data_IF_129068538919
#
_entry.id   IF_129068538919
#
_cell.length_a   1.000
_cell.length_b   1.000
_cell.length_c   1.000
_cell.angle_alpha   90.00
_cell.angle_beta   90.00
_cell.angle_gamma   90.00
#
_symmetry.space_group_name_H-M   'P 1'
#
loop_
_entity.id
_entity.type
_entity.pdbx_description
1 polymer ?
#
# COMPACT_ATOMS: atom_id res chain seq x y z
N UNK A 1 19.51 30.22 8.47
CA UNK A 1 17.72 30.77 7.35
C UNK A 1 16.82 30.29 7.80
N UNK A 2 16.01 31.14 9.32
CA UNK A 2 14.68 30.64 9.93
C UNK A 2 13.59 31.11 9.22
N UNK A 3 12.37 30.12 9.40
CA UNK A 3 11.32 30.50 9.04
C UNK A 3 10.49 31.42 10.12
N UNK A 4 9.62 31.78 8.90
CA UNK A 4 8.81 32.47 9.97
C UNK A 4 7.56 32.68 9.83
N UNK A 5 6.41 32.42 9.99
CA UNK A 5 4.84 32.15 10.21
C UNK A 5 4.47 33.76 10.28
N UNK A 6 3.90 34.57 9.01
CA UNK A 6 3.77 35.64 9.56
C UNK A 6 1.83 35.84 8.88
N UNK A 7 0.91 36.91 10.05
CA UNK A 7 -0.14 37.13 9.13
C UNK A 7 -0.30 38.46 8.73
N UNK A 8 -0.75 38.74 7.46
CA UNK A 8 -0.75 40.08 6.55
C UNK A 8 -1.84 40.71 5.97
N UNK A 9 -2.18 41.62 5.89
CA UNK A 9 -3.45 42.19 4.51
C UNK A 9 -2.87 42.69 3.94
N UNK A 10 -3.11 42.72 2.37
CA UNK A 10 -2.77 43.09 1.21
C UNK A 10 -3.24 44.44 1.11
N UNK A 11 -3.17 45.09 -0.02
CA UNK A 11 -3.16 46.37 -0.45
C UNK A 11 -4.53 46.82 -0.28
N UNK A 12 -5.80 45.28 -0.52
CA UNK A 12 -7.13 45.16 -0.80
C UNK A 12 -7.60 44.73 0.13
N UNK A 13 -7.01 44.57 1.42
CA UNK A 13 -7.77 44.29 2.50
C UNK A 13 -8.09 42.77 2.83
N UNK A 14 -7.58 42.40 1.64
CA UNK A 14 -7.86 40.69 2.28
C UNK A 14 -6.31 39.99 2.64
N UNK A 15 -7.12 39.33 3.77
CA UNK A 15 -6.39 38.04 4.86
C UNK A 15 -5.15 37.31 3.90
N UNK A 16 -3.62 37.64 4.22
CA UNK A 16 -2.93 36.89 4.13
C UNK A 16 -2.23 35.94 4.69
N UNK A 17 -1.99 34.71 5.13
CA UNK A 17 -1.18 34.32 5.55
C UNK A 17 -0.31 33.55 5.22
N UNK A 18 0.92 33.12 5.26
CA UNK A 18 1.89 32.13 5.30
C UNK A 18 3.25 32.14 5.83
N UNK A 19 4.19 31.34 5.24
CA UNK A 19 5.73 31.38 5.78
C UNK A 19 6.58 31.79 5.01
N UNK A 20 7.70 32.16 5.13
CA UNK A 20 8.83 33.32 4.70
C UNK A 20 9.95 32.85 5.23
N UNK A 21 11.08 32.35 4.50
CA UNK A 21 12.73 32.44 5.10
C UNK A 21 13.24 33.98 4.96
N UNK A 22 13.92 33.66 6.35
CA UNK A 22 14.66 34.70 6.08
C UNK A 22 15.58 34.46 7.18
N UNK A 23 16.90 35.58 6.87
CA UNK A 23 18.07 35.42 7.66
C UNK A 23 17.59 36.04 9.62
N UNK A 24 16.58 36.86 9.39
CA UNK A 24 16.54 37.38 10.97
C UNK A 24 14.76 37.51 10.59
N UNK A 25 14.27 38.22 11.24
CA UNK A 25 13.13 38.93 11.63
C UNK A 25 13.03 40.17 11.62
N UNK A 26 14.19 40.81 10.75
CA UNK A 26 14.09 42.37 10.04
C UNK A 26 13.97 42.04 8.77
N UNK A 27 14.42 41.40 8.44
CA UNK A 27 14.58 40.78 7.00
C UNK A 27 13.51 40.22 6.61
N UNK A 28 12.53 39.46 7.55
CA UNK A 28 11.56 38.86 7.15
C UNK A 28 10.61 39.86 6.47
N UNK A 29 10.54 40.89 7.63
CA UNK A 29 9.73 42.15 7.80
C UNK A 29 9.70 43.25 6.24
N UNK A 30 11.25 43.51 6.40
CA UNK A 30 11.33 44.03 5.05
C UNK A 30 11.03 43.42 3.74
N UNK A 31 10.80 42.02 3.72
CA UNK A 31 10.93 41.20 2.39
C UNK A 31 9.10 41.20 2.32
N UNK A 32 8.44 41.56 3.67
CA UNK A 32 6.90 41.41 3.14
C UNK A 32 6.25 42.82 3.00
N UNK A 33 7.26 44.00 3.52
CA UNK A 33 6.98 45.22 2.91
C UNK A 33 7.11 45.39 1.87
N UNK A 34 7.96 44.66 0.84
CA UNK A 34 8.72 45.09 -0.35
C UNK A 34 7.36 44.54 -1.41
N UNK A 35 6.64 43.41 -0.52
CA UNK A 35 5.46 42.73 -1.33
C UNK A 35 4.33 43.20 -1.03
N UNK A 36 4.10 44.74 -0.36
CA UNK A 36 2.90 45.34 -0.40
C UNK A 36 1.69 44.51 0.89
N UNK A 37 3.09 43.78 2.08
CA UNK A 37 1.64 43.98 2.71
C UNK A 37 2.04 44.24 3.66
N UNK A 38 0.26 44.51 4.39
CA UNK A 38 0.19 44.83 5.84
C UNK A 38 0.19 44.09 6.97
N UNK A 39 1.78 44.08 7.53
CA UNK A 39 2.02 42.56 8.56
C UNK A 39 1.20 43.08 9.71
N UNK A 40 0.50 41.77 9.98
CA UNK A 40 -0.04 42.24 11.68
C UNK A 40 0.14 41.64 12.65
N UNK A 41 0.99 39.86 12.63
CA UNK A 41 1.60 39.08 13.48
C UNK A 41 2.68 38.51 12.47
N UNK A 42 4.11 38.57 12.92
CA UNK A 42 5.46 37.84 12.51
C UNK A 42 5.51 37.14 14.01
N UNK A 43 5.54 36.09 13.84
CA UNK A 43 6.33 34.83 14.75
C UNK A 43 7.80 33.85 14.11
N UNK A 44 8.53 33.50 14.91
CA UNK A 44 9.82 32.89 14.63
C UNK A 44 8.96 31.99 14.54
N UNK A 45 9.05 30.73 13.13
CA UNK A 45 8.79 29.73 13.44
C UNK A 45 9.31 28.15 14.40
N UNK A 46 8.98 28.96 15.47
CA UNK A 46 9.03 27.57 16.38
C UNK A 46 8.53 26.45 16.08
N UNK A 47 9.41 25.48 15.83
CA UNK A 47 8.57 23.98 15.31
C UNK A 47 8.50 23.64 17.11
N UNK A 48 6.86 23.91 17.45
CA UNK A 48 6.63 22.85 18.49
C UNK A 48 6.62 21.97 18.29
N UNK A 49 7.55 20.74 18.32
CA UNK A 49 7.43 19.72 18.25
C UNK A 49 6.21 18.84 19.06
N UNK A 50 5.29 19.30 18.30
CA UNK A 50 3.77 18.71 18.68
C UNK A 50 4.38 17.10 18.56
N UNK A 51 4.18 16.40 19.54
CA UNK A 51 3.96 15.27 19.97
C UNK A 51 3.18 14.26 19.76
N UNK A 52 2.26 15.37 19.04
CA UNK A 52 1.22 14.71 17.86
C UNK A 52 1.05 14.73 16.46
N UNK A 53 2.53 15.69 16.32
CA UNK A 53 2.60 15.36 14.60
C UNK A 53 2.65 13.76 14.16
N UNK A 54 1.74 13.27 13.99
CA UNK A 54 2.00 12.31 12.72
C UNK A 54 2.75 12.50 11.31
N UNK A 55 4.13 12.68 11.50
CA UNK A 55 4.51 12.75 10.24
C UNK A 55 3.71 12.18 9.24
N UNK A 56 3.05 12.82 8.62
CA UNK A 56 1.88 12.18 7.20
C UNK A 56 2.92 11.73 6.21
N UNK A 57 3.35 10.22 6.39
CA UNK A 57 4.23 9.51 5.07
C UNK A 57 3.46 10.12 3.61
N UNK A 58 4.77 10.40 2.61
CA UNK A 58 3.44 10.17 0.99
C UNK A 58 3.08 9.19 1.01
N UNK A 59 1.84 9.56 0.56
CA UNK A 59 0.91 8.23 0.06
C UNK A 59 1.06 8.18 -1.19
N UNK A 60 0.95 7.08 -1.65
CA UNK A 60 0.71 6.42 -3.44
C UNK A 60 -0.41 6.97 -3.51
N UNK A 61 -1.24 8.12 -3.29
CA UNK A 61 -2.29 8.74 -4.27
C UNK A 61 -1.31 10.09 -4.00
N UNK A 62 -0.81 10.81 -3.41
CA UNK A 62 0.21 11.92 -3.71
C UNK A 62 1.63 11.56 -4.19
N UNK A 63 1.90 10.64 -4.62
CA UNK A 63 2.78 10.22 -5.27
C UNK A 63 2.49 10.07 -6.71
N UNK A 64 1.37 9.75 -7.36
CA UNK A 64 0.30 9.57 -8.45
C UNK A 64 0.24 11.02 -8.73
N UNK A 65 -0.93 11.77 -7.91
CA UNK A 65 -0.62 12.84 -8.20
C UNK A 65 0.52 14.04 -8.59
N UNK A 66 1.41 14.07 -7.82
CA UNK A 66 2.95 14.49 -8.14
C UNK A 66 3.61 14.13 -9.48
N UNK A 67 3.29 12.78 -10.15
CA UNK A 67 3.95 12.10 -11.08
C UNK A 67 2.47 12.61 -12.32
N UNK A 68 1.58 12.52 -12.01
CA UNK A 68 1.25 13.30 -13.41
C UNK A 68 0.92 14.35 -13.67
N UNK A 69 0.72 15.75 -12.31
CA UNK A 69 1.05 17.03 -12.69
C UNK A 69 2.32 17.05 -13.36
N UNK A 70 3.67 16.59 -12.74
CA UNK A 70 4.93 16.84 -13.38
C UNK A 70 4.81 16.65 -14.90
N UNK A 71 4.11 15.23 -15.15
CA UNK A 71 3.56 14.89 -16.56
C UNK A 71 3.03 15.53 -17.52
N UNK A 72 2.43 15.97 -16.90
CA UNK A 72 0.98 17.23 -17.61
C UNK A 72 2.24 18.78 -18.02
N UNK A 73 2.99 19.04 -17.09
CA UNK A 73 3.95 20.45 -17.28
C UNK A 73 4.86 20.10 -18.08
N UNK A 74 5.28 19.19 -18.07
CA UNK A 74 6.71 18.69 -18.60
C UNK A 74 6.13 18.25 -20.27
N UNK A 75 5.06 17.98 -20.59
CA UNK A 75 4.55 18.26 -21.95
C UNK A 75 3.82 19.64 -22.54
N UNK A 76 4.03 19.93 -21.69
CA UNK A 76 2.95 21.58 -21.82
C UNK A 76 4.57 22.44 -22.04
N UNK A 77 6.08 21.57 -21.99
CA UNK A 77 7.34 22.43 -22.07
C UNK A 77 7.68 23.07 -20.76
N UNK A 78 7.06 23.06 -19.59
CA UNK A 78 8.00 23.18 -18.58
C UNK A 78 8.59 22.91 -17.84
N UNK A 79 10.03 23.71 -17.69
CA UNK A 79 11.09 22.40 -16.96
C UNK A 79 10.30 22.22 -15.96
N UNK A 80 11.09 20.99 -15.53
CA UNK A 80 11.28 20.10 -14.23
C UNK A 80 11.64 20.76 -13.05
N UNK A 81 12.20 21.83 -12.60
CA UNK A 81 12.20 22.38 -11.90
C UNK A 81 11.31 23.67 -11.42
N UNK A 82 10.77 24.32 -12.66
CA UNK A 82 9.59 24.95 -12.36
C UNK A 82 8.65 24.54 -12.08
N UNK A 83 8.35 23.13 -12.78
CA UNK A 83 7.42 22.50 -12.61
C UNK A 83 6.98 21.52 -11.14
N UNK A 84 8.02 21.10 -10.36
CA UNK A 84 8.05 21.14 -8.97
C UNK A 84 7.77 22.38 -8.15
N UNK A 85 7.99 23.29 -8.63
CA UNK A 85 7.94 24.99 -7.71
C UNK A 85 6.61 24.88 -7.80
N UNK A 86 6.34 24.78 -8.99
CA UNK A 86 4.46 24.86 -9.43
C UNK A 86 3.43 24.05 -8.49
N UNK A 87 3.95 22.55 -7.88
CA UNK A 87 2.93 21.79 -7.69
C UNK A 87 3.07 22.13 -5.79
N UNK A 88 4.48 22.28 -5.52
CA UNK A 88 4.76 22.73 -4.53
C UNK A 88 3.82 24.02 -3.61
N UNK A 89 3.82 25.09 -4.34
CA UNK A 89 2.90 25.52 -4.40
C UNK A 89 0.72 25.83 -4.40
N UNK A 90 1.00 24.63 -5.07
CA UNK A 90 -0.39 24.00 -5.11
C UNK A 90 -0.37 23.29 -3.25
N UNK A 91 -1.90 23.32 -2.98
CA UNK A 91 -2.03 22.84 -1.45
C UNK A 91 -1.96 21.35 -1.24
N UNK A 92 -1.05 21.08 -1.04
CA UNK A 92 -0.34 19.91 -1.14
C UNK A 92 -0.28 19.77 0.49
N UNK A 93 -0.44 18.21 1.07
CA UNK A 93 -0.31 17.72 2.16
C UNK A 93 1.55 18.20 2.78
N UNK A 94 1.56 18.95 3.95
CA UNK A 94 2.83 18.72 4.39
C UNK A 94 3.86 18.28 4.54
N UNK A 95 3.49 16.71 4.12
CA UNK A 95 4.72 15.76 3.74
C UNK A 95 5.22 15.66 2.42
N UNK A 96 4.34 16.20 1.24
CA UNK A 96 4.46 16.26 -0.14
C UNK A 96 5.21 17.18 -0.21
N UNK A 97 4.73 18.64 0.34
CA UNK A 97 5.53 19.58 0.74
C UNK A 97 6.68 19.72 0.89
N UNK A 98 7.17 19.01 1.76
CA UNK A 98 8.73 18.92 2.36
C UNK A 98 9.92 18.49 1.64
N UNK A 99 8.96 17.13 1.08
CA UNK A 99 9.55 16.49 0.29
C UNK A 99 9.76 17.13 -1.40
N UNK A 100 8.89 18.07 -1.82
CA UNK A 100 9.07 18.90 -3.17
C UNK A 100 10.27 20.00 -2.67
N UNK A 101 9.96 20.08 -1.51
CA UNK A 101 11.02 21.04 -1.26
C UNK A 101 12.51 20.91 -1.15
N UNK A 102 12.65 19.71 -0.35
CA UNK A 102 14.39 18.38 -0.14
C UNK A 102 14.40 18.94 -2.23
N UNK A 103 13.90 18.11 -3.15
CA UNK A 103 14.00 18.04 -4.17
C UNK A 103 14.10 19.22 -5.18
N UNK A 104 13.28 19.99 -4.75
CA UNK A 104 13.97 21.33 -5.57
C UNK A 104 15.07 21.94 -4.66
N UNK A 105 15.85 21.89 -3.92
CA UNK A 105 16.81 22.04 -3.28
C UNK A 105 18.17 21.29 -3.74
N UNK A 106 17.86 20.06 -4.10
CA UNK A 106 18.58 19.18 -4.65
C UNK A 106 18.85 19.72 -5.94
N UNK A 107 18.04 19.91 -6.88
CA UNK A 107 17.96 20.36 -8.37
C UNK A 107 19.03 22.00 -8.27
N UNK A 108 18.50 22.86 -7.38
CA UNK A 108 19.38 24.17 -7.31
C UNK A 108 20.65 24.19 -7.19
N UNK A 109 21.17 22.77 -6.21
CA UNK A 109 22.65 22.39 -6.22
C UNK A 109 23.20 22.16 -7.64
N UNK A 110 22.30 21.58 -8.74
CA UNK A 110 22.74 20.70 -9.52
C UNK A 110 23.19 19.49 -9.87
N UNK A 111 22.25 18.86 -8.78
CA UNK A 111 22.24 17.49 -9.06
C UNK A 111 21.39 17.48 -9.65
N UNK A 112 21.56 15.74 -10.27
CA UNK A 112 20.45 15.37 -11.24
C UNK A 112 19.19 14.73 -10.93
N UNK A 113 17.75 15.06 -11.62
CA UNK A 113 16.69 14.43 -11.08
C UNK A 113 16.64 13.21 -10.27
N UNK A 114 17.28 12.19 -11.37
CA UNK A 114 17.27 10.83 -10.68
C UNK A 114 18.10 10.80 -8.87
N UNK A 115 19.58 11.48 -9.25
CA UNK A 115 20.09 11.62 -7.05
C UNK A 115 19.40 12.30 -6.50
N UNK A 116 18.66 13.30 -7.06
CA UNK A 116 17.57 13.56 -5.94
C UNK A 116 16.66 12.75 -5.52
N UNK A 117 15.57 11.92 -6.89
CA UNK A 117 14.81 11.48 -6.03
C UNK A 117 15.58 9.58 -5.12
N UNK A 118 16.70 9.33 -5.52
CA UNK A 118 17.12 8.37 -5.12
C UNK A 118 17.89 8.59 -3.65
N UNK A 119 17.76 9.82 -3.37
CA UNK A 119 18.08 10.49 -1.95
C UNK A 119 16.67 10.03 -1.31
N UNK A 120 15.48 9.69 -1.40
CA UNK A 120 14.33 9.07 -0.99
C UNK A 120 14.05 8.15 -1.48
N UNK A 121 14.69 6.89 -0.89
CA UNK A 121 14.25 5.67 -1.39
C UNK A 121 13.20 4.53 -0.64
N UNK A 122 12.88 5.75 0.69
CA UNK A 122 11.30 5.22 1.13
C UNK A 122 10.22 5.51 0.49
N UNK A 123 10.12 5.96 -0.82
CA UNK A 123 9.35 7.09 -1.32
C UNK A 123 9.48 6.75 -2.88
N UNK A 124 10.59 6.79 -3.35
CA UNK A 124 10.83 6.53 -4.87
C UNK A 124 11.17 4.89 -5.44
N UNK A 125 10.80 3.55 -5.73
CA UNK A 125 11.49 2.59 -5.81
C UNK A 125 12.54 2.68 -7.10
N UNK A 126 13.49 1.86 -6.97
CA UNK A 126 14.52 1.64 -7.99
C UNK A 126 13.93 1.63 -9.17
N UNK A 127 12.99 1.42 -9.70
CA UNK A 127 12.54 1.03 -11.24
C UNK A 127 12.39 2.68 -11.26
N UNK A 128 11.53 3.15 -10.41
CA UNK A 128 10.93 4.67 -10.68
C UNK A 128 12.06 5.81 -10.90
N UNK A 129 13.28 5.43 -10.08
CA UNK A 129 14.83 6.30 -10.42
C UNK A 129 15.08 5.79 -11.52
N UNK A 130 15.62 4.30 -12.10
CA UNK A 130 16.24 4.34 -13.31
C UNK A 130 15.39 4.49 -14.28
N UNK A 131 14.22 4.78 -14.39
CA UNK A 131 13.43 5.31 -15.95
C UNK A 131 13.08 7.01 -15.77
N UNK A 132 13.91 7.23 -14.66
CA UNK A 132 14.19 9.06 -14.77
C UNK A 132 15.35 8.92 -15.33
N UNK A 133 16.41 8.28 -14.70
CA UNK A 133 17.78 8.85 -15.16
C UNK A 133 17.81 8.30 -16.61
N UNK A 134 16.83 7.36 -17.12
CA UNK A 134 17.24 7.41 -18.47
C UNK A 134 16.25 8.25 -19.21
N UNK A 135 15.33 9.25 -18.32
CA UNK A 135 14.33 9.97 -18.76
C UNK A 135 15.66 11.12 -19.44
N UNK A 136 16.32 11.44 -18.25
CA UNK A 136 17.51 12.67 -18.27
C UNK A 136 18.39 12.19 -19.31
N UNK A 137 18.97 11.26 -18.85
CA UNK A 137 20.20 11.05 -20.59
C UNK A 137 19.75 11.22 -21.86
N UNK A 138 18.18 10.51 -22.41
CA UNK A 138 17.58 10.29 -23.54
C UNK A 138 16.89 11.98 -23.74
N UNK A 139 16.71 12.78 -22.71
CA UNK A 139 16.05 14.26 -23.12
C UNK A 139 14.26 13.91 -23.29
N UNK A 140 13.97 12.83 -22.59
CA UNK A 140 12.41 12.16 -22.70
C UNK A 140 11.71 12.08 -21.75
N UNK A 141 11.71 13.31 -20.60
CA UNK A 141 11.35 13.22 -19.63
C UNK A 141 9.77 13.22 -19.13
N UNK A 142 9.35 13.79 -20.54
CA UNK A 142 7.68 14.25 -20.20
C UNK A 142 7.28 12.57 -20.72
N UNK A 143 7.67 11.65 -21.22
CA UNK A 143 7.19 10.70 -21.84
C UNK A 143 7.25 9.37 -20.49
N UNK A 144 8.33 10.02 -19.91
CA UNK A 144 8.69 8.69 -18.80
C UNK A 144 7.76 9.03 -17.37
N UNK A 145 7.61 10.53 -17.53
CA UNK A 145 6.77 10.73 -15.99
C UNK A 145 4.98 10.18 -16.76
N UNK A 146 5.14 10.41 -18.05
CA UNK A 146 3.44 10.34 -18.54
C UNK A 146 3.14 8.76 -18.08
N UNK A 147 3.78 7.56 -18.80
CA UNK A 147 4.51 5.98 -18.13
C UNK A 147 4.53 5.70 -16.88
N UNK A 148 4.62 6.72 -16.09
CA UNK A 148 4.94 6.52 -14.76
C UNK A 148 3.87 7.06 -13.57
N UNK A 149 3.38 8.08 -14.27
CA UNK A 149 1.96 8.18 -13.79
C UNK A 149 0.98 7.52 -14.46
N UNK A 150 0.92 6.57 -15.07
CA UNK A 150 -0.21 5.31 -15.66
C UNK A 150 -0.08 4.14 -14.41
N UNK A 151 0.96 4.24 -14.45
CA UNK A 151 1.61 2.93 -13.86
C UNK A 151 1.13 3.03 -12.06
N UNK A 152 1.49 4.27 -11.67
CA UNK A 152 1.04 4.89 -9.90
C UNK A 152 -0.54 4.91 -10.15
N UNK A 153 -1.06 5.68 -11.18
CA UNK A 153 -2.57 5.59 -11.07
C UNK A 153 -3.33 4.09 -11.26
N UNK A 154 -2.49 2.91 -12.08
CA UNK A 154 -3.49 1.66 -11.93
C UNK A 154 -2.69 1.36 -9.97
N UNK A 155 -1.28 1.22 -9.59
CA UNK A 155 -1.31 0.77 -8.21
C UNK A 155 -2.38 1.51 -7.33
N UNK A 156 -2.63 2.41 -7.68
CA UNK A 156 -3.42 3.84 -6.43
C UNK A 156 -4.81 2.79 -6.51
N UNK A 157 -5.19 2.62 -8.34
CA UNK A 157 -6.69 2.00 -8.13
C UNK A 157 -7.13 0.43 -7.53
N UNK A 158 -5.64 -0.22 -8.13
CA UNK A 158 -5.69 -1.36 -7.10
C UNK A 158 -5.60 -1.48 -6.22
N UNK A 159 -5.08 -0.53 -5.30
CA UNK A 159 -4.85 -0.51 -3.52
C UNK A 159 -6.05 -0.24 -3.42
N UNK A 160 -6.93 0.48 -3.94
CA UNK A 160 -8.29 1.36 -3.55
C UNK A 160 -9.49 0.18 -3.67
N UNK A 161 -9.07 -0.85 -4.72
CA UNK A 161 -9.97 -1.79 -4.90
C UNK A 161 -9.85 -2.81 -3.88
N UNK A 162 -8.53 -2.98 -3.51
CA UNK A 162 -8.14 -4.00 -1.95
C UNK A 162 -8.86 -3.39 -0.99
N UNK A 163 -8.79 -2.52 -0.40
CA UNK A 163 -8.86 -1.81 0.70
C UNK A 163 -10.45 -1.36 0.53
N UNK A 164 -11.48 -1.67 -0.21
CA UNK A 164 -12.82 -1.22 -0.46
C UNK A 164 -13.41 -2.19 -0.73
N UNK A 165 -12.95 -3.28 -1.13
CA UNK A 165 -13.55 -5.02 -1.10
C UNK A 165 -13.11 -5.46 0.70
N UNK A 166 -12.18 -5.08 1.17
CA UNK A 166 -11.64 -5.40 2.60
C UNK A 166 -13.03 -4.63 3.24
N UNK A 167 -13.25 -3.66 3.34
CA UNK A 167 -14.04 -3.06 4.04
C UNK A 167 -14.88 -3.42 4.64
N UNK A 168 -15.89 -4.45 3.76
CA UNK A 168 -17.20 -4.83 4.21
C UNK A 168 -16.94 -6.14 4.93
N UNK A 169 -16.13 -7.28 4.81
CA UNK A 169 -15.65 -8.24 5.30
C UNK A 169 -15.46 -7.13 7.05
N UNK A 170 -14.54 -6.40 7.06
CA UNK A 170 -14.02 -5.57 8.28
C UNK A 170 -15.30 -5.71 8.98
N UNK A 171 -16.12 -4.81 8.56
CA UNK A 171 -17.47 -4.55 9.44
C UNK A 171 -17.87 -5.40 10.08
N UNK A 172 -18.82 -6.27 9.05
CA UNK A 172 -19.05 -7.86 9.63
C UNK A 172 -18.14 -8.94 10.82
N UNK A 173 -16.74 -8.81 10.85
CA UNK A 173 -16.02 -9.50 11.85
C UNK A 173 -15.98 -7.93 12.40
N UNK A 174 -16.02 -7.31 13.26
CA UNK A 174 -16.52 -6.35 14.11
C UNK A 174 -17.98 -6.52 14.52
N UNK A 175 -18.81 -6.75 13.85
CA UNK A 175 -20.42 -6.99 14.67
C UNK A 175 -20.23 -8.46 14.96
N UNK A 176 -19.52 -9.38 14.31
CA UNK A 176 -19.53 -10.77 14.26
C UNK A 176 -18.47 -10.48 16.46
N UNK A 177 -17.11 -10.31 15.97
CA UNK A 177 -16.83 -10.03 17.85
C UNK A 177 -17.28 -9.28 18.29
N UNK A 178 -18.42 -8.11 18.47
CA UNK A 178 -19.19 -7.41 18.91
C UNK A 178 -20.11 -8.42 19.98
N UNK A 179 -20.92 -9.33 19.28
CA UNK A 179 -22.04 -10.20 19.31
C UNK A 179 -21.71 -11.41 19.86
N UNK A 180 -20.53 -11.93 19.28
CA UNK A 180 -19.45 -12.88 20.43
C UNK A 180 -18.96 -12.07 21.87
N UNK A 181 -18.71 -11.13 21.87
CA UNK A 181 -18.30 -10.60 23.16
C UNK A 181 -19.52 -10.40 23.99
N UNK A 182 -20.92 -9.89 23.15
CA UNK A 182 -21.96 -9.74 24.26
C UNK A 182 -22.66 -10.97 24.78
N UNK A 183 -22.82 -12.38 23.78
CA UNK A 183 -22.97 -13.17 24.51
C UNK A 183 -22.37 -13.65 25.71
N UNK A 184 -20.75 -13.67 25.67
CA UNK A 184 -19.91 -14.32 26.63
C UNK A 184 -20.46 -13.79 27.60
N UNK A 185 -20.33 -12.30 28.19
CA UNK A 185 -20.32 -11.09 28.84
C UNK A 185 -21.58 -10.99 29.59
N UNK A 186 -22.50 -11.55 28.69
CA UNK A 186 -24.25 -10.82 29.54
C UNK A 186 -24.94 -12.01 29.53
N UNK A 187 -25.12 -12.63 28.23
CA UNK A 187 -26.59 -13.89 28.37
C UNK A 187 -25.63 -15.01 28.90
N UNK A 188 -24.35 -15.47 28.77
CA UNK A 188 -24.13 -16.83 29.32
C UNK A 188 -23.83 -16.80 30.81
N UNK A 189 -23.35 -15.63 31.41
CA UNK A 189 -23.19 -15.40 32.88
C UNK A 189 -24.76 -15.24 33.69
N UNK A 190 -25.70 -14.41 33.11
CA UNK A 190 -27.37 -14.43 33.16
C UNK A 190 -27.45 -15.70 33.29
N UNK A 191 -27.18 -16.74 32.68
CA UNK A 191 -27.62 -18.34 32.26
C UNK A 191 -27.01 -19.10 33.53
N UNK A 192 -25.81 -18.73 33.99
CA UNK A 192 -25.22 -19.40 34.63
C UNK A 192 -25.39 -19.28 36.15
N UNK A 193 -26.28 -18.24 36.23
CA UNK A 193 -26.92 -18.43 37.57
C UNK A 193 -28.60 -18.96 37.76
N UNK A 194 -28.58 -19.57 36.45
CA UNK A 194 -30.08 -20.33 36.66
C UNK A 194 -29.80 -21.42 36.87
N UNK A 195 -28.14 -21.89 36.48
CA UNK A 195 -27.76 -23.44 36.49
C UNK A 195 -27.22 -23.46 38.20
N UNK A 196 -26.99 -22.50 39.15
CA UNK A 196 -25.92 -22.88 39.88
C UNK A 196 -26.60 -23.93 41.10
N UNK A 197 -28.26 -24.03 40.51
CA UNK A 197 -28.58 -25.33 41.77
C UNK A 197 -28.54 -26.54 41.14
N UNK A 198 -28.43 -26.63 39.86
CA UNK A 198 -28.51 -27.68 39.09
C UNK A 198 -27.63 -28.90 39.78
N UNK A 199 -28.16 -29.81 39.97
CA UNK A 199 -26.99 -31.13 40.72
C UNK A 199 -26.46 -32.21 39.22
N UNK A 200 -27.19 -31.88 37.84
CA UNK A 200 -26.31 -32.62 37.14
C UNK A 200 -26.33 -31.75 35.28
N UNK A 201 -25.49 -30.91 35.16
CA UNK A 201 -25.62 -30.56 34.17
C UNK A 201 -25.08 -31.26 32.94
N UNK A 202 -26.43 -31.28 31.77
CA UNK A 202 -25.47 -31.64 30.44
C UNK A 202 -24.27 -31.08 30.13
N UNK A 203 -23.49 -31.92 29.39
CA UNK A 203 -22.49 -31.60 28.67
C UNK A 203 -22.33 -30.84 27.75
N UNK A 204 -23.38 -30.33 26.93
CA UNK A 204 -23.21 -29.54 26.23
C UNK A 204 -23.20 -27.62 27.00
N UNK A 205 -23.91 -27.89 27.95
CA UNK A 205 -24.20 -26.64 28.90
C UNK A 205 -22.95 -26.49 29.61
N UNK A 206 -22.35 -27.21 29.89
CA UNK A 206 -21.21 -27.66 30.70
C UNK A 206 -19.85 -26.74 29.83
N UNK A 207 -19.95 -27.40 28.77
CA UNK A 207 -19.19 -27.15 27.68
C UNK A 207 -18.92 -25.51 27.60
N UNK A 208 -20.00 -24.97 27.31
CA UNK A 208 -20.39 -23.70 27.03
C UNK A 208 -20.52 -22.92 28.22
N UNK A 209 -20.44 -22.97 29.47
CA UNK A 209 -20.05 -22.33 30.67
C UNK A 209 -18.74 -22.29 30.87
N UNK A 210 -18.24 -23.70 30.53
CA UNK A 210 -16.31 -23.44 30.75
C UNK A 210 -15.51 -22.59 30.52
N UNK A 211 -16.11 -22.81 28.27
CA UNK A 211 -15.41 -21.68 27.27
C UNK A 211 -16.45 -20.47 27.78
N UNK A 212 -17.34 -19.94 28.50
CA UNK A 212 -17.21 -18.55 28.95
C UNK A 212 -16.22 -18.18 30.25
N UNK A 213 -15.99 -19.04 31.01
CA UNK A 213 -15.33 -18.88 32.10
C UNK A 213 -14.25 -18.63 31.50
N UNK A 214 -13.77 -19.51 30.58
CA UNK A 214 -12.04 -19.23 30.00
C UNK A 214 -12.04 -17.93 28.90
N UNK A 215 -12.92 -17.69 28.26
CA UNK A 215 -13.65 -16.49 27.54
C UNK A 215 -13.19 -15.14 28.69
N UNK A 216 -13.95 -15.04 29.42
CA UNK A 216 -14.11 -14.18 30.61
C UNK A 216 -12.78 -13.82 31.36
N UNK A 217 -12.50 -14.69 31.73
CA UNK A 217 -10.99 -14.59 32.79
C UNK A 217 -10.11 -14.33 32.13
N UNK A 218 -9.71 -15.10 30.51
CA UNK A 218 -8.69 -14.64 29.48
C UNK A 218 -9.14 -13.67 28.51
N UNK A 219 -10.12 -12.71 28.80
CA UNK A 219 -10.58 -11.47 27.51
C UNK A 219 -9.62 -10.63 27.21
N UNK A 220 -9.06 -10.08 28.69
CA UNK A 220 -7.77 -8.98 28.73
C UNK A 220 -6.78 -9.64 28.27
N UNK A 221 -6.25 -10.42 28.75
CA UNK A 221 -5.35 -11.32 27.71
C UNK A 221 -4.97 -11.42 26.21
N UNK A 222 -6.14 -11.42 25.90
CA UNK A 222 -6.74 -12.10 24.60
C UNK A 222 -6.99 -10.90 23.67
N UNK A 223 -7.41 -9.46 24.41
CA UNK A 223 -7.00 -8.08 23.74
C UNK A 223 -5.78 -7.52 23.40
N UNK A 224 -5.18 -7.75 24.73
CA UNK A 224 -3.56 -7.68 24.81
C UNK A 224 -2.91 -7.81 23.80
N UNK A 225 -3.37 -9.34 23.83
CA UNK A 225 -2.37 -10.55 22.55
C UNK A 225 -3.04 -10.13 21.26
N UNK A 226 -4.23 -9.44 20.56
CA UNK A 226 -4.25 -8.68 19.68
C UNK A 226 -3.71 -7.67 19.11
N UNK A 227 -3.66 -6.52 20.21
CA UNK A 227 -3.01 -5.41 20.42
C UNK A 227 -1.35 -5.38 19.98
N UNK A 228 -0.98 -6.31 21.23
CA UNK A 228 0.84 -6.83 20.94
C UNK A 228 0.90 -6.97 19.84
N UNK A 229 0.13 -8.47 19.37
CA UNK A 229 0.10 -9.02 17.71
C UNK A 229 0.12 -8.04 16.37
N UNK A 230 -0.42 -7.49 16.69
CA UNK A 230 -0.91 -6.52 15.47
C UNK A 230 0.43 -5.37 15.90
N UNK A 231 0.93 -4.84 16.72
CA UNK A 231 2.34 -4.01 17.12
C UNK A 231 3.33 -5.06 16.20
N UNK A 232 3.53 -5.99 16.67
CA UNK A 232 4.47 -6.88 16.91
C UNK A 232 4.49 -7.46 15.29
N UNK A 233 3.17 -7.72 14.51
CA UNK A 233 3.29 -7.94 12.83
C UNK A 233 3.83 -6.56 12.01
N UNK A 234 3.28 -5.22 12.86
CA UNK A 234 3.44 -4.13 12.56
C UNK A 234 5.01 -3.95 11.82
N UNK A 235 5.97 -3.92 13.14
CA UNK A 235 7.55 -4.07 13.56
C UNK A 235 7.74 -5.10 12.62
N UNK A 236 7.73 -6.19 12.51
CA UNK A 236 7.95 -7.61 12.65
C UNK A 236 8.11 -7.44 10.84
N UNK A 237 6.57 -6.88 10.08
CA UNK A 237 6.76 -6.71 8.66
C UNK A 237 7.74 -6.09 8.02
N UNK A 238 8.63 -5.52 8.89
CA UNK A 238 9.62 -4.44 8.57
C UNK A 238 11.39 -5.14 8.26
N UNK A 239 11.34 -6.27 9.35
CA UNK A 239 12.59 -7.54 9.54
C UNK A 239 12.57 -7.92 8.25
N UNK A 240 13.63 -7.88 8.00
CA UNK A 240 13.97 -9.03 7.24
C UNK A 240 13.85 -10.70 6.90
N UNK A 241 14.24 -11.22 8.52
CA UNK A 241 13.71 -12.38 8.72
C UNK A 241 12.24 -12.90 8.32
N UNK A 242 11.38 -12.18 9.02
CA UNK A 242 9.57 -12.33 8.59
C UNK A 242 9.52 -11.84 7.03
N UNK A 243 10.26 -10.84 6.27
CA UNK A 243 9.60 -10.70 5.08
C UNK A 243 10.12 -11.92 4.27
N UNK A 244 11.47 -12.83 4.39
CA UNK A 244 12.05 -14.27 4.03
C UNK A 244 11.11 -15.20 4.30
N UNK A 245 10.84 -15.48 5.82
CA UNK A 245 9.81 -16.38 5.84
C UNK A 245 8.31 -16.30 5.02
N UNK A 246 7.58 -15.36 5.55
CA UNK A 246 6.07 -14.69 4.66
C UNK A 246 6.75 -15.30 3.41
N UNK A 247 7.78 -14.97 2.39
CA UNK A 247 7.80 -15.24 1.13
C UNK A 247 7.87 -16.17 1.01
N UNK A 248 8.54 -16.86 1.55
CA UNK A 248 8.65 -18.95 1.61
C UNK A 248 7.64 -19.38 1.67
N UNK A 249 6.80 -18.76 2.38
CA UNK A 249 5.17 -19.21 3.42
C UNK A 249 4.00 -19.09 1.75
N UNK A 250 4.09 -18.28 1.81
CA UNK A 250 3.49 -17.61 0.45
C UNK A 250 3.15 -18.04 -0.72
N UNK A 251 4.33 -18.44 -0.99
CA UNK A 251 4.32 -19.41 -2.00
C UNK A 251 4.00 -21.02 -2.12
N UNK A 252 4.18 -21.37 -1.15
CA UNK A 252 3.82 -22.93 -0.49
C UNK A 252 1.90 -23.08 -0.43
N UNK A 253 1.33 -22.15 -0.24
CA UNK A 253 -0.10 -22.01 0.05
C UNK A 253 -0.72 -21.85 -1.58
N UNK A 254 -1.49 -22.42 -2.68
CA UNK A 254 -1.81 -22.64 -3.54
C UNK A 254 -2.48 -21.38 -4.16
N UNK A 255 -3.72 -20.99 -3.04
CA UNK A 255 -4.32 -19.56 -3.43
C UNK A 255 -3.34 -18.14 -3.14
N UNK A 256 -3.12 -18.23 -2.08
CA UNK A 256 -1.71 -17.31 -2.23
C UNK A 256 -0.82 -16.88 -3.49
N UNK A 257 -0.17 -18.22 -3.44
CA UNK A 257 1.06 -18.54 -4.40
C UNK A 257 0.45 -18.06 -5.79
N UNK A 258 -0.50 -18.09 -6.09
CA UNK A 258 -0.93 -17.21 -7.60
C UNK A 258 -1.08 -15.82 -7.78
N UNK A 259 -1.78 -15.08 -6.42
CA UNK A 259 -1.89 -13.88 -6.28
C UNK A 259 -0.51 -13.32 -5.93
N UNK A 260 0.09 -13.85 -5.42
CA UNK A 260 2.01 -13.13 -5.37
C UNK A 260 2.38 -13.28 -6.62
N UNK A 261 2.64 -14.72 -7.07
CA UNK A 261 2.94 -14.77 -8.75
C UNK A 261 2.20 -13.95 -9.81
N UNK A 262 1.41 -13.15 -9.86
CA UNK A 262 0.29 -12.92 -10.49
C UNK A 262 1.07 -11.07 -10.29
N UNK A 263 1.36 -10.64 -8.90
CA UNK A 263 1.73 -9.37 -8.73
C UNK A 263 3.22 -9.04 -9.27
N UNK A 264 3.85 -9.79 -9.31
CA UNK A 264 5.31 -10.01 -9.24
C UNK A 264 5.23 -10.15 -10.81
N UNK A 265 4.82 -10.62 -11.86
CA UNK A 265 4.46 -10.85 -13.19
C UNK A 265 3.91 -9.23 -13.70
N UNK A 266 3.27 -8.79 -13.19
CA UNK A 266 2.88 -7.53 -13.36
C UNK A 266 3.89 -6.30 -13.44
N UNK A 267 4.53 -6.46 -12.04
CA UNK A 267 5.43 -5.67 -11.49
C UNK A 267 6.75 -5.91 -12.83
N UNK A 268 7.18 -7.09 -12.87
CA UNK A 268 7.87 -7.54 -13.79
C UNK A 268 7.76 -7.04 -15.50
N UNK A 269 6.85 -7.72 -15.98
CA UNK A 269 6.46 -7.05 -17.26
C UNK A 269 6.27 -5.16 -17.27
N UNK A 270 5.44 -4.87 -16.51
CA UNK A 270 5.43 -3.20 -16.85
C UNK A 270 6.38 -2.35 -16.95
N UNK A 271 7.56 -2.79 -16.12
CA UNK A 271 8.95 -2.06 -15.66
C UNK A 271 10.10 -2.87 -17.34
N UNK A 272 9.45 -3.93 -17.88
CA UNK A 272 10.27 -4.60 -19.27
C UNK A 272 9.57 -3.61 -20.53
N UNK A 273 8.25 -3.52 -19.87
CA UNK A 273 7.53 -2.79 -21.38
C UNK A 273 7.84 -1.23 -21.34
N UNK A 274 7.74 -0.46 -20.16
CA UNK A 274 8.35 0.56 -20.30
C UNK A 274 9.83 0.96 -20.11
N UNK A 275 10.47 0.34 -19.86
CA UNK A 275 11.94 0.23 -20.66
C UNK A 275 11.95 0.39 -21.93
N UNK A 276 11.60 -1.13 -22.50
CA UNK A 276 11.39 -1.32 -24.09
C UNK A 276 11.11 -0.08 -24.45
N UNK A 277 10.12 0.79 -24.55
CA UNK A 277 9.24 1.59 -24.98
C UNK A 277 10.02 2.63 -25.25
N UNK A 278 11.10 2.89 -23.84
CA UNK A 278 11.87 3.63 -24.01
C UNK A 278 13.25 3.41 -24.63
N UNK A 279 13.42 2.73 -25.43
CA UNK A 279 14.74 2.09 -26.04
C UNK A 279 15.16 1.86 -25.40
N UNK A 280 15.16 0.98 -23.83
CA UNK A 280 16.36 0.31 -23.28
C UNK A 280 16.70 -0.68 -24.24
N UNK A 281 17.89 -1.45 -24.09
CA UNK A 281 18.06 -2.70 -24.37
C UNK A 281 17.60 -4.04 -23.72
N UNK A 282 16.82 -5.38 -23.99
CA UNK A 282 16.70 -6.03 -23.57
C UNK A 282 16.98 -6.61 -22.51
N UNK A 283 18.45 -6.41 -22.52
CA UNK A 283 19.25 -7.43 -21.72
C UNK A 283 19.54 -6.65 -20.47
N UNK A 284 19.80 -5.23 -20.29
CA UNK A 284 19.68 -4.30 -19.55
C UNK A 284 18.35 -3.96 -19.07
N UNK A 285 17.42 -3.73 -19.86
CA UNK A 285 16.09 -4.05 -19.02
C UNK A 285 15.38 -5.06 -18.27
N UNK A 286 15.90 -6.56 -18.60
CA UNK A 286 16.04 -7.13 -17.93
C UNK A 286 16.28 -7.38 -16.48
N UNK A 287 17.83 -7.03 -16.63
CA UNK A 287 18.69 -6.87 -15.11
C UNK A 287 17.61 -5.95 -14.71
N UNK A 288 17.32 -4.81 -14.69
CA UNK A 288 16.57 -3.97 -13.96
C UNK A 288 15.35 -4.07 -13.43
N UNK A 289 14.41 -4.59 -14.57
CA UNK A 289 13.05 -5.35 -13.73
C UNK A 289 12.89 -6.31 -13.17
N UNK A 290 14.57 -7.61 -13.39
CA UNK A 290 14.40 -8.44 -12.26
C UNK A 290 14.95 -7.80 -10.70
N UNK A 291 15.67 -7.06 -10.63
CA UNK A 291 16.19 -6.11 -9.17
C UNK A 291 14.83 -5.86 -8.80
N UNK A 292 13.33 -5.16 -9.23
CA UNK A 292 12.23 -5.07 -9.11
C UNK A 292 11.26 -6.14 -8.20
N UNK A 293 11.52 -7.13 -8.76
CA UNK A 293 10.67 -8.55 -8.18
C UNK A 293 11.16 -8.83 -6.17
N UNK A 294 10.35 -8.53 -5.69
CA UNK A 294 10.65 -8.44 -4.48
C UNK A 294 10.70 -9.87 -4.02
N UNK A 295 9.90 -11.16 -4.57
CA UNK A 295 10.19 -12.71 -4.09
C UNK A 295 11.03 -12.97 -4.51
N UNK A 296 11.92 -13.41 -3.44
CA UNK A 296 13.71 -13.84 -3.80
C UNK A 296 13.53 -14.78 -4.64
N UNK A 297 12.91 -16.03 -4.94
CA UNK A 297 12.63 -17.37 -5.34
C UNK A 297 12.45 -16.72 -6.84
N UNK A 298 11.02 -16.22 -6.87
CA UNK A 298 10.91 -15.85 -8.35
C UNK A 298 12.37 -14.92 -9.31
N UNK A 299 12.86 -14.01 -8.27
CA UNK A 299 14.17 -12.96 -8.71
C UNK A 299 15.08 -14.00 -8.98
N UNK A 300 15.21 -15.18 -8.46
CA UNK A 300 16.45 -16.07 -8.93
C UNK A 300 16.29 -16.75 -9.61
N UNK A 301 15.23 -16.80 -10.55
CA UNK A 301 14.62 -17.59 -11.58
C UNK A 301 14.53 -16.65 -12.89
N UNK A 302 14.52 -15.92 -12.79
CA UNK A 302 14.71 -13.93 -13.89
C UNK A 302 15.99 -14.30 -14.16
N UNK A 303 16.70 -14.16 -12.94
CA UNK A 303 18.19 -13.82 -13.05
C UNK A 303 19.21 -15.08 -13.83
N UNK A 304 18.71 -16.33 -13.36
CA UNK A 304 18.92 -17.94 -14.64
C UNK A 304 18.51 -17.32 -16.19
N UNK A 305 16.86 -16.63 -16.20
CA UNK A 305 16.70 -16.76 -17.39
C UNK A 305 17.40 -15.41 -18.05
N UNK A 306 17.73 -14.74 -17.42
CA UNK A 306 18.23 -13.24 -18.03
C UNK A 306 20.11 -13.39 -18.44
N UNK A 307 20.68 -14.24 -17.79
CA UNK A 307 22.08 -14.91 -18.13
C UNK A 307 21.92 -15.90 -19.42
N UNK A 308 20.92 -16.63 -19.67
CA UNK A 308 20.55 -17.34 -20.64
C UNK A 308 20.25 -16.52 -21.69
N UNK A 309 19.81 -15.12 -21.69
CA UNK A 309 19.32 -14.52 -22.66
C UNK A 309 20.59 -13.81 -23.50
N UNK A 310 21.20 -13.78 -22.00
CA UNK A 310 23.04 -13.17 -22.33
C UNK A 310 24.03 -14.28 -23.23
N UNK A 311 23.71 -15.53 -22.74
CA UNK A 311 24.20 -16.10 -23.83
C UNK A 311 23.61 -16.53 -25.06
N UNK A 312 22.81 -15.82 -25.84
CA UNK A 312 21.74 -16.22 -26.78
C UNK A 312 20.94 -16.98 -26.60
N UNK A 313 20.18 -17.87 -25.82
CA UNK A 313 19.12 -18.26 -25.87
C UNK A 313 17.81 -17.52 -26.11
N UNK A 314 17.03 -17.62 -26.81
CA UNK A 314 15.67 -17.41 -27.28
C UNK A 314 14.84 -16.91 -25.72
N UNK A 315 14.41 -15.50 -25.83
CA UNK A 315 13.67 -14.90 -24.50
C UNK A 315 12.48 -15.82 -24.86
N UNK A 316 11.39 -16.19 -25.21
CA UNK A 316 10.53 -16.94 -24.44
C UNK A 316 11.19 -18.54 -23.68
N UNK A 317 11.46 -19.15 -24.21
CA UNK A 317 12.20 -20.26 -24.39
C UNK A 317 13.16 -19.79 -22.60
N UNK A 318 13.85 -19.23 -22.53
CA UNK A 318 14.57 -18.70 -20.79
C UNK A 318 13.50 -18.15 -19.85
N UNK A 319 12.78 -17.54 -20.48
CA UNK A 319 11.44 -17.20 -19.52
C UNK A 319 10.18 -18.05 -19.16
N UNK A 320 10.64 -19.33 -20.29
CA UNK A 320 9.77 -20.55 -19.78
C UNK A 320 10.08 -21.31 -18.73
N UNK A 321 11.12 -21.35 -18.23
CA UNK A 321 11.70 -22.01 -17.22
C UNK A 321 11.26 -21.39 -15.95
N UNK A 322 10.92 -20.06 -15.85
CA UNK A 322 10.03 -19.13 -14.67
C UNK A 322 8.62 -19.64 -13.75
N UNK A 323 8.47 -19.77 -12.75
CA UNK A 323 7.43 -20.27 -12.34
C UNK A 323 6.20 -18.74 -12.83
N UNK A 324 6.84 -17.30 -13.27
CA UNK A 324 6.06 -16.41 -14.10
C UNK A 324 4.99 -16.39 -14.60
N UNK A 325 5.73 -17.16 -15.54
CA UNK A 325 4.73 -17.34 -17.39
C UNK A 325 4.28 -18.61 -17.45
N UNK A 326 2.87 -18.66 -17.41
CA UNK A 326 2.29 -20.03 -17.85
C UNK A 326 2.06 -20.08 -19.20
N UNK A 327 1.93 -21.43 -19.65
CA UNK A 327 2.07 -21.46 -21.06
C UNK A 327 1.54 -20.73 -22.25
N UNK A 328 0.34 -20.24 -22.10
CA UNK A 328 -0.43 -19.19 -22.95
C UNK A 328 0.71 -18.30 -23.05
N UNK A 329 1.04 -17.20 -21.95
CA UNK A 329 2.13 -15.89 -22.01
C UNK A 329 3.08 -16.18 -22.39
N UNK A 330 4.27 -17.37 -22.33
CA UNK A 330 5.16 -18.10 -23.49
C UNK A 330 4.67 -18.39 -25.07
N UNK A 331 3.46 -18.85 -25.14
CA UNK A 331 3.21 -18.45 -26.83
C UNK A 331 3.34 -17.33 -26.95
N UNK A 332 2.63 -15.87 -26.30
CA UNK A 332 2.78 -14.98 -26.95
C UNK A 332 3.99 -13.90 -26.67
N UNK A 333 4.96 -14.27 -26.19
CA UNK A 333 6.54 -14.21 -26.01
C UNK A 333 7.19 -15.16 -27.21
N UNK A 334 6.81 -15.97 -27.72
CA UNK A 334 7.48 -16.46 -28.89
C UNK A 334 6.93 -15.59 -30.08
N UNK A 335 5.68 -15.01 -30.03
CA UNK A 335 5.08 -14.87 -31.46
C UNK A 335 5.88 -12.88 -31.24
N UNK A 336 5.77 -12.69 -30.10
CA UNK A 336 6.43 -11.68 -29.81
C UNK A 336 8.26 -11.03 -30.41
N UNK A 337 8.56 -12.00 -30.20
CA UNK A 337 10.01 -12.27 -30.54
C UNK A 337 10.46 -12.84 -31.96
N UNK A 338 9.45 -13.37 -32.52
CA UNK A 338 9.43 -13.58 -33.82
C UNK A 338 9.02 -12.18 -34.65
N UNK A 339 7.84 -11.84 -34.45
CA UNK A 339 7.63 -10.18 -34.94
C UNK A 339 8.30 -8.84 -34.28
N UNK A 340 8.91 -9.50 -33.72
CA UNK A 340 9.91 -7.72 -32.85
C UNK A 340 9.13 -7.03 -32.13
N UNK A 341 8.05 -7.75 -31.49
CA UNK A 341 7.40 -6.51 -31.13
C UNK A 341 6.56 -6.69 -29.70
N UNK A 342 8.15 -7.35 -28.86
CA UNK A 342 8.02 -7.68 -27.46
C UNK A 342 7.32 -6.37 -26.53
N UNK A 343 7.69 -5.03 -26.59
CA UNK A 343 7.00 -4.11 -26.28
C UNK A 343 5.48 -4.26 -25.70
N UNK A 344 4.91 -4.78 -27.36
CA UNK A 344 3.11 -4.80 -26.83
C UNK A 344 3.03 -6.06 -26.16
N UNK A 345 3.92 -7.13 -26.49
CA UNK A 345 3.34 -8.10 -25.37
C UNK A 345 3.78 -8.28 -24.18
N UNK A 346 4.87 -7.69 -23.56
CA UNK A 346 5.00 -7.15 -22.23
C UNK A 346 4.18 -6.28 -21.70
N UNK A 347 3.21 -5.13 -21.67
CA UNK A 347 2.37 -4.86 -21.83
C UNK A 347 1.32 -5.90 -21.96
N UNK A 348 0.77 -6.75 -23.24
CA UNK A 348 -0.61 -7.13 -22.78
C UNK A 348 -0.43 -8.21 -21.81
N UNK A 349 0.75 -8.82 -21.94
CA UNK A 349 0.97 -9.77 -20.46
C UNK A 349 0.62 -8.88 -19.23
N UNK A 350 1.33 -7.77 -18.68
CA UNK A 350 0.47 -7.28 -17.62
C UNK A 350 -0.91 -6.61 -17.37
N UNK A 351 -1.37 -6.47 -18.62
CA UNK A 351 -2.43 -6.03 -18.91
C UNK A 351 -3.84 -7.15 -18.21
N UNK A 352 -3.81 -8.67 -18.31
CA UNK A 352 -4.44 -9.39 -18.79
C UNK A 352 -3.92 -10.37 -16.56
N UNK A 353 -2.78 -9.80 -16.57
CA UNK A 353 -2.25 -10.11 -14.96
C UNK A 353 -2.89 -9.46 -14.25
N UNK A 354 -3.12 -8.21 -14.89
CA UNK A 354 -4.11 -6.97 -13.66
C UNK A 354 -5.30 -7.54 -14.31
N UNK A 355 -5.83 -7.41 -14.76
CA UNK A 355 -7.54 -8.04 -14.95
C UNK A 355 -7.75 -9.71 -13.90
N UNK A 356 -6.66 -10.69 -14.29
CA UNK A 356 -6.76 -12.18 -13.61
C UNK A 356 -7.04 -11.74 -11.62
N UNK A 357 -5.87 -10.51 -11.19
CA UNK A 357 -5.60 -10.10 -9.93
C UNK A 357 -6.71 -9.44 -9.34
N UNK A 358 -7.58 -8.53 -10.50
CA UNK A 358 -8.73 -7.92 -9.79
C UNK A 358 -10.09 -8.89 -9.78
N UNK A 359 -10.15 -9.99 -10.80
CA UNK A 359 -10.99 -11.04 -10.42
C UNK A 359 -10.59 -12.02 -9.46
N UNK A 360 -9.55 -12.62 -9.23
CA UNK A 360 -9.31 -13.29 -8.02
C UNK A 360 -9.26 -12.20 -6.75
N UNK A 361 -9.21 -11.19 -6.67
CA UNK A 361 -9.63 -9.92 -5.40
C UNK A 361 -11.00 -10.26 -5.64
N UNK A 362 -11.90 -10.23 -5.89
CA UNK A 362 -13.35 -9.87 -6.21
C UNK A 362 -13.97 -11.25 -5.70
N UNK A 363 -13.24 -12.37 -6.56
CA UNK A 363 -13.68 -13.68 -6.03
C UNK A 363 -13.53 -13.81 -4.74
N UNK A 364 -12.61 -13.84 -3.91
CA UNK A 364 -11.76 -14.20 -2.69
C UNK A 364 -12.86 -13.49 -1.60
N UNK A 365 -13.27 -11.90 -2.20
CA UNK A 365 -13.74 -11.07 -0.94
C UNK A 365 -15.25 -11.80 -1.04
N UNK A 366 -16.15 -11.60 -2.33
CA UNK A 366 -17.26 -12.57 -2.21
C UNK A 366 -17.18 -13.73 -1.80
N UNK A 367 -16.26 -14.93 -1.58
CA UNK A 367 -16.45 -15.97 -0.81
C UNK A 367 -16.36 -15.66 0.53
N UNK A 368 -15.73 -14.84 1.15
CA UNK A 368 -15.71 -14.47 2.45
C UNK A 368 -16.70 -13.83 2.95
N UNK A 369 -17.99 -14.00 2.57
CA UNK A 369 -19.53 -12.98 3.09
C UNK A 369 -19.98 -14.66 3.55
N UNK A 370 -20.40 -15.62 2.48
CA UNK A 370 -21.02 -16.37 2.98
C UNK A 370 -20.59 -17.26 3.93
N UNK A 371 -19.44 -17.02 3.96
CA UNK A 371 -18.41 -18.00 5.04
C UNK A 371 -18.40 -17.48 6.64
N UNK A 372 -18.29 -16.17 6.50
CA UNK A 372 -18.58 -15.02 7.84
C UNK A 372 -20.08 -15.24 8.33
N UNK A 373 -20.93 -15.50 7.29
CA UNK A 373 -22.56 -15.04 8.00
C UNK A 373 -22.92 -17.04 8.33
N UNK A 374 -22.30 -17.81 7.33
CA UNK A 374 -22.44 -19.18 8.06
C UNK A 374 -22.11 -19.69 9.42
N UNK A 375 -20.62 -18.96 9.35
CA UNK A 375 -19.88 -19.15 10.92
C UNK A 375 -20.91 -18.20 11.68
N UNK A 376 -21.34 -17.12 11.67
CA UNK A 376 -21.64 -16.50 12.54
C UNK A 376 -22.84 -16.81 13.21
N UNK A 377 -23.99 -17.34 12.00
CA UNK A 377 -25.17 -17.84 11.92
C UNK A 377 -24.98 -19.79 12.90
N UNK A 378 -24.32 -20.15 12.97
CA UNK A 378 -23.60 -21.09 13.04
C UNK A 378 -23.43 -21.09 14.50
N UNK A 379 -22.79 -20.18 14.84
CA UNK A 379 -21.87 -19.79 16.17
C UNK A 379 -23.31 -19.35 16.99
N UNK A 380 -24.04 -18.50 16.58
CA UNK A 380 -25.01 -17.63 17.58
C UNK A 380 -25.96 -18.71 17.38
N UNK A 381 -26.74 -19.42 16.62
CA UNK A 381 -27.22 -20.53 16.27
C UNK A 381 -26.98 -21.50 17.43
N UNK A 382 -25.79 -21.90 17.31
CA UNK A 382 -25.67 -23.06 18.39
C UNK A 382 -25.79 -22.48 19.67
N UNK A 383 -25.19 -21.25 20.20
CA UNK A 383 -25.54 -21.05 21.90
C UNK A 383 -26.86 -20.42 21.65
N UNK A 384 -27.99 -20.22 20.97
CA UNK A 384 -29.64 -20.34 21.33
C UNK A 384 -29.63 -21.71 21.55
N UNK A 385 -29.76 -22.46 20.73
CA UNK A 385 -30.08 -23.78 20.89
C UNK A 385 -29.91 -24.22 22.01
N UNK A 386 -27.96 -24.07 22.67
CA UNK A 386 -27.78 -24.96 23.75
C UNK A 386 -28.73 -24.22 24.88
N UNK A 387 -29.08 -22.66 24.63
CA UNK A 387 -29.63 -22.53 26.18
C UNK A 387 -31.22 -22.81 26.15
N UNK A 388 -31.51 -22.85 24.57
CA UNK A 388 -33.52 -23.17 24.53
C UNK A 388 -32.98 -25.15 25.21
N UNK A 389 -32.26 -25.92 25.09
CA UNK A 389 -31.98 -27.49 25.23
C UNK A 389 -31.86 -27.01 26.95
N UNK A 390 -30.95 -26.22 27.05
CA UNK A 390 -30.78 -26.29 28.89
C UNK A 390 -31.63 -25.90 29.96
N UNK A 391 -33.04 -24.48 29.04
CA UNK A 391 -33.78 -24.08 29.56
C UNK A 391 -34.77 -25.36 30.10
N UNK A 392 -35.18 -26.34 28.40
CA UNK A 392 -36.18 -27.16 28.69
C UNK A 392 -35.94 -28.24 29.78
N UNK A 393 -34.09 -28.69 29.86
CA UNK A 393 -33.78 -29.47 31.06
C UNK A 393 -34.23 -29.13 32.32
N UNK A 394 -34.25 -27.87 33.12
CA UNK A 394 -34.56 -27.37 33.73
C UNK A 394 -35.94 -27.74 34.30
N UNK A 395 -36.71 -27.41 33.13
CA UNK A 395 -38.17 -27.49 33.84
C UNK A 395 -38.55 -29.58 33.54
N UNK A 396 -38.02 -30.14 32.56
CA UNK A 396 -37.94 -31.82 32.85
C UNK A 396 -37.51 -32.51 33.85
N UNK A 397 -36.70 -31.30 34.75
CA UNK A 397 -35.93 -31.74 36.26
C UNK A 397 -37.24 -31.43 37.48
N UNK A 398 -38.14 -30.67 36.87
CA UNK A 398 -39.45 -30.39 38.00
C UNK A 398 -40.37 -31.14 38.18
N UNK A 399 -40.58 -32.55 38.51
CA UNK A 399 -41.00 -33.16 39.74
C UNK A 399 -40.35 -34.36 40.73
#
# INVERSE_FOLDING_TARGET
MDLFDYKAFDSSGAKSDGQIEAKDKQHALTQLKQQGLLITEIKAFQSQKSILQFSSKVSLADLEFLTAELSLLLQSGVRIDKGIDIIRRTKAKPALANMLRDLNSELKKGNSLSSAFRAQPDIFDPLYCNLIELGEESGNLSEIFSDLAKDLKFKRDLRSKIIGSLTYPLVILAVCLLSVFFIFNVIIPKMSIMFSDAQELPWYTELMLGASNWMTANQSYLIFAIFLGSIGLLYGSKQAGFIQWWQRVSLKLPIIQNAVTTIERIRFNSGLSMMIKSGVPIDKALALSSGNVKNHLLRRELEIARTKVKQGSALALALRQTSLYPDFFVSLLEVGEESGNLERVFEEIANRSRQDFESWTTRMTTLIEPLMILFMGGFVGSVVVIMLLSMVSLNDIGF
#
